data_IF_615728915061
#
_entry.id   IF_615728915061
#
_cell.length_a   1.000
_cell.length_b   1.000
_cell.length_c   1.000
_cell.angle_alpha   90.00
_cell.angle_beta   90.00
_cell.angle_gamma   90.00
#
_symmetry.space_group_name_H-M   'P 1'
#
loop_
_entity.id
_entity.type
_entity.pdbx_description
1 polymer ?
#
# COMPACT_ATOMS: atom_id res chain seq x y z
N UNK A 1 3.74 -13.45 -1.70
CA UNK A 1 2.40 -13.19 -2.40
C UNK A 1 1.65 -14.06 -2.36
N UNK A 2 2.18 -14.85 -3.85
CA UNK A 2 1.53 -15.58 -4.40
C UNK A 2 1.60 -17.19 -4.13
N UNK A 3 2.61 -17.15 -2.91
CA UNK A 3 3.03 -18.59 -2.86
C UNK A 3 4.09 -19.32 -3.38
N UNK A 4 4.48 -19.41 -4.44
CA UNK A 4 5.29 -19.88 -5.23
C UNK A 4 6.63 -20.00 -5.22
N UNK A 5 7.01 -19.38 -4.15
CA UNK A 5 8.49 -19.68 -3.63
C UNK A 5 9.33 -18.78 -4.45
N UNK A 6 8.99 -17.55 -5.09
CA UNK A 6 9.68 -16.57 -5.22
C UNK A 6 9.60 -15.36 -4.68
N UNK A 7 10.45 -14.45 -4.21
CA UNK A 7 10.53 -12.80 -3.73
C UNK A 7 9.58 -12.35 -5.36
N UNK A 8 8.65 -11.60 -4.73
CA UNK A 8 7.77 -10.71 -5.40
C UNK A 8 8.61 -9.12 -5.79
N UNK A 9 8.43 -8.36 -6.57
CA UNK A 9 8.57 -6.98 -6.43
C UNK A 9 7.38 -5.88 -6.20
N UNK A 10 7.80 -4.81 -5.76
CA UNK A 10 6.82 -4.00 -5.27
C UNK A 10 7.21 -2.74 -6.25
N UNK A 11 6.50 -2.07 -6.70
CA UNK A 11 6.62 -0.80 -7.37
C UNK A 11 5.81 0.17 -6.92
N UNK A 12 5.77 1.31 -6.63
CA UNK A 12 4.68 2.98 -6.54
C UNK A 12 4.96 3.50 -7.25
N UNK A 13 3.74 4.38 -7.97
CA UNK A 13 4.17 5.00 -8.75
C UNK A 13 3.03 6.15 -8.38
N UNK A 14 3.20 6.94 -7.37
CA UNK A 14 2.40 7.86 -6.58
C UNK A 14 1.37 9.08 -7.28
N UNK A 15 1.64 9.08 -8.44
CA UNK A 15 1.80 10.35 -9.69
C UNK A 15 0.85 9.70 -10.64
N UNK A 16 0.45 8.53 -10.92
CA UNK A 16 -0.33 7.72 -11.44
C UNK A 16 -1.72 7.95 -12.03
N UNK A 17 -2.68 8.11 -13.10
CA UNK A 17 -3.77 8.81 -12.97
C UNK A 17 -4.43 7.29 -12.91
N UNK A 18 -4.77 6.19 -12.15
CA UNK A 18 -5.82 5.62 -12.28
C UNK A 18 -7.15 5.87 -13.26
N UNK A 19 -7.73 4.87 -14.26
CA UNK A 19 -8.93 5.13 -14.22
C UNK A 19 -9.43 6.88 -14.34
N UNK A 20 -8.09 7.88 -14.82
CA UNK A 20 -8.50 9.12 -15.14
C UNK A 20 -8.60 9.97 -13.86
N UNK A 21 -8.66 9.35 -12.40
CA UNK A 21 -8.32 9.92 -11.34
C UNK A 21 -7.22 10.45 -11.11
N UNK A 22 -7.02 12.25 -11.45
CA UNK A 22 -5.54 12.42 -10.87
C UNK A 22 -5.52 12.66 -10.08
N UNK A 23 -3.35 11.88 -10.06
CA UNK A 23 -2.67 11.30 -8.78
C UNK A 23 -3.37 10.57 -7.71
N UNK A 24 -4.24 9.75 -8.01
CA UNK A 24 -4.82 8.90 -7.28
C UNK A 24 -3.71 7.63 -6.80
N UNK A 25 -2.69 7.78 -7.65
CA UNK A 25 -1.67 6.53 -7.43
C UNK A 25 -2.08 5.32 -7.79
N UNK A 26 -0.63 4.86 -7.81
CA UNK A 26 -0.92 2.96 -8.55
C UNK A 26 0.16 2.42 -8.09
N UNK A 27 0.16 1.13 -7.55
CA UNK A 27 1.42 0.38 -7.55
C UNK A 27 0.89 -0.82 -7.79
N UNK A 28 2.63 -1.53 -8.13
CA UNK A 28 2.33 -2.81 -9.15
C UNK A 28 3.08 -3.42 -8.53
N UNK A 29 2.55 -5.48 -8.43
CA UNK A 29 3.03 -6.70 -8.21
C UNK A 29 3.53 -6.94 -9.29
N UNK A 30 4.98 -7.39 -9.55
CA UNK A 30 5.57 -8.27 -10.31
C UNK A 30 5.78 -9.69 -9.36
N UNK A 31 5.23 -10.79 -10.47
CA UNK A 31 5.73 -11.94 -9.08
C UNK A 31 7.23 -12.59 -9.89
N UNK A 32 8.13 -12.66 -8.74
CA UNK A 32 8.82 -13.64 -8.99
C UNK A 32 8.78 -15.07 -10.05
N UNK A 33 9.88 -15.51 -10.57
CA UNK A 33 10.04 -16.46 -11.04
C UNK A 33 11.17 -17.99 -11.60
N UNK A 34 10.85 -18.82 -11.55
CA UNK A 34 12.07 -19.55 -12.07
C UNK A 34 12.51 -19.22 -13.44
N UNK A 35 13.92 -19.14 -13.59
CA UNK A 35 13.83 -18.85 -15.38
C UNK A 35 14.61 -17.50 -15.51
N UNK A 36 14.23 -16.39 -14.46
CA UNK A 36 14.79 -15.26 -14.25
C UNK A 36 13.55 -14.12 -15.67
N UNK A 37 14.16 -12.56 -15.63
CA UNK A 37 13.59 -12.42 -16.33
C UNK A 37 13.77 -11.37 -17.62
N UNK A 38 13.00 -11.08 -18.60
CA UNK A 38 14.05 -10.25 -19.36
C UNK A 38 14.35 -8.95 -19.23
N UNK A 39 15.04 -8.44 -19.82
CA UNK A 39 15.64 -7.24 -19.76
C UNK A 39 14.99 -5.87 -19.75
N UNK A 40 13.92 -6.11 -19.77
CA UNK A 40 12.40 -4.79 -19.37
C UNK A 40 11.00 -5.82 -19.39
N UNK A 41 10.46 -5.50 -18.71
CA UNK A 41 8.74 -5.72 -18.48
C UNK A 41 7.82 -4.48 -18.33
N UNK A 42 7.02 -4.72 -19.47
CA UNK A 42 6.34 -3.74 -19.03
C UNK A 42 5.00 -3.74 -18.41
N UNK A 43 4.76 -3.12 -17.60
CA UNK A 43 3.79 -2.98 -16.05
C UNK A 43 2.69 -2.87 -16.66
N UNK A 44 2.71 -2.59 -17.89
CA UNK A 44 1.09 -2.72 -18.75
C UNK A 44 0.59 -4.23 -19.01
N UNK A 45 1.46 -4.91 -19.23
CA UNK A 45 1.67 -6.57 -19.23
C UNK A 45 1.25 -7.26 -18.34
N UNK A 46 0.85 -6.72 -17.33
CA UNK A 46 0.53 -7.27 -15.97
C UNK A 46 -0.93 -7.86 -15.71
N UNK A 47 -1.16 -9.41 -15.53
CA UNK A 47 -2.74 -9.64 -16.20
C UNK A 47 -3.14 -10.77 -14.88
N UNK A 48 -2.40 -10.59 -13.84
CA UNK A 48 -3.18 -11.34 -12.86
C UNK A 48 -1.77 -12.56 -12.51
N UNK A 49 -1.65 -13.54 -13.72
CA UNK A 49 -0.37 -14.37 -13.58
C UNK A 49 0.84 -14.46 -13.17
N UNK A 50 1.31 -12.89 -13.96
CA UNK A 50 2.88 -12.08 -14.07
C UNK A 50 2.86 -11.34 -13.00
N UNK A 51 1.76 -11.10 -12.23
CA UNK A 51 1.55 -9.74 -11.08
C UNK A 51 0.33 -8.65 -11.76
N UNK A 52 0.21 -7.94 -10.95
CA UNK A 52 -0.87 -6.90 -10.69
C UNK A 52 -0.72 -5.97 -10.34
N UNK A 53 -1.77 -5.26 -11.00
CA UNK A 53 -2.00 -3.24 -10.62
C UNK A 53 -3.01 -2.91 -9.22
N UNK A 54 -2.09 -2.40 -8.41
CA UNK A 54 -3.40 -1.87 -7.14
C UNK A 54 -3.87 -0.36 -7.75
N UNK A 55 -4.68 -0.06 -7.61
CA UNK A 55 -5.14 1.30 -8.15
C UNK A 55 -5.95 2.03 -6.75
N UNK A 56 -4.93 3.58 -6.37
CA UNK A 56 -5.72 4.24 -5.42
C UNK A 56 -7.02 4.76 -5.48
N UNK A 57 -7.52 5.55 -4.71
CA UNK A 57 -9.02 5.57 -4.51
C UNK A 57 -9.32 7.13 -5.12
N UNK A 58 -9.03 8.78 -4.64
CA UNK A 58 -9.27 9.16 -4.76
C UNK A 58 -7.89 10.48 -5.19
N UNK A 59 -8.50 11.38 -5.76
CA UNK A 59 -7.70 12.41 -6.02
C UNK A 59 -7.01 13.02 -5.21
N UNK A 60 -5.75 13.11 -6.14
CA UNK A 60 -4.05 13.42 -5.04
C UNK A 60 -3.98 12.83 -3.80
N UNK A 61 -4.74 11.35 -3.70
CA UNK A 61 -4.11 10.29 -2.82
C UNK A 61 -2.84 10.46 -2.70
N UNK A 62 -1.98 10.15 -3.77
CA UNK A 62 -0.75 9.81 -4.33
C UNK A 62 -0.69 8.17 -3.63
N UNK A 63 -1.48 7.29 -3.49
CA UNK A 63 -1.11 6.16 -3.45
C UNK A 63 0.00 5.71 -3.76
N UNK A 64 0.57 4.63 -3.30
CA UNK A 64 2.44 4.18 -3.84
C UNK A 64 3.14 5.04 -3.81
N UNK A 65 3.11 6.34 -2.48
CA UNK A 65 3.76 6.83 -1.89
C UNK A 65 4.92 6.42 -1.77
N UNK A 66 4.77 5.52 -0.80
CA UNK A 66 5.70 4.45 -0.41
C UNK A 66 5.10 3.04 0.02
N UNK A 67 5.97 1.71 -0.42
CA UNK A 67 5.58 0.07 -0.39
C UNK A 67 6.50 -0.64 -0.03
N UNK A 68 5.96 -1.25 1.00
CA UNK A 68 6.49 -2.67 1.41
C UNK A 68 6.26 -4.04 1.56
N UNK A 69 6.57 -5.09 1.65
CA UNK A 69 5.95 -6.21 2.30
C UNK A 69 5.42 -5.66 3.78
N UNK A 70 4.69 -6.35 4.30
CA UNK A 70 3.38 -6.35 5.24
C UNK A 70 4.34 -7.68 6.08
N UNK A 71 4.91 -8.60 5.52
CA UNK A 71 4.68 -9.86 6.15
C UNK A 71 3.38 -10.88 6.19
N UNK A 72 2.92 -11.66 6.84
CA UNK A 72 2.07 -12.41 6.78
C UNK A 72 1.39 -11.69 8.31
N UNK A 73 0.53 -10.85 7.80
CA UNK A 73 -0.14 -9.92 9.15
C UNK A 73 -1.36 -11.04 9.54
N UNK A 74 -2.59 -11.65 8.46
CA UNK A 74 -3.36 -12.05 9.02
C UNK A 74 -3.41 -13.76 9.51
N UNK A 75 -2.04 -14.28 9.40
CA UNK A 75 -1.92 -16.18 9.48
C UNK A 75 -1.74 -16.74 8.46
N UNK A 76 -2.14 -16.66 7.59
CA UNK A 76 -2.64 -17.25 6.44
C UNK A 76 -1.58 -18.37 5.64
N UNK A 77 0.10 -17.66 5.72
CA UNK A 77 1.03 -18.56 5.36
C UNK A 77 1.25 -17.64 4.11
N UNK A 78 1.10 -16.18 3.61
CA UNK A 78 1.35 -15.90 2.41
C UNK A 78 1.80 -13.94 2.85
N UNK A 79 3.10 -13.72 2.39
CA UNK A 79 3.40 -12.29 2.77
C UNK A 79 1.76 -11.66 2.22
N UNK A 80 2.09 -10.58 2.48
CA UNK A 80 1.04 -9.28 2.52
C UNK A 80 1.97 -7.93 2.32
N UNK A 81 0.73 -7.00 1.48
CA UNK A 81 1.61 -5.79 0.84
C UNK A 81 1.26 -4.89 1.84
N UNK A 82 1.60 -3.33 1.66
CA UNK A 82 1.77 -2.31 2.69
C UNK A 82 2.10 -1.21 1.94
N UNK A 83 0.97 -0.52 1.55
CA UNK A 83 0.75 0.50 0.48
C UNK A 83 0.54 1.83 1.55
N UNK A 84 1.63 3.40 1.50
CA UNK A 84 0.95 4.40 1.92
C UNK A 84 0.29 5.78 0.69
N UNK A 85 -0.44 6.05 1.65
CA UNK A 85 -1.15 7.47 0.44
C UNK A 85 -1.26 8.26 1.29
N UNK A 86 -0.15 8.83 1.91
CA UNK A 86 0.03 9.96 2.41
C UNK A 86 -0.39 11.64 2.48
N UNK A 87 -1.25 11.18 1.65
CA UNK A 87 -1.93 12.76 1.39
C UNK A 87 -3.64 12.61 1.47
N UNK A 88 -3.96 11.26 1.62
CA UNK A 88 -5.38 10.94 1.43
C UNK A 88 -5.91 11.61 2.65
N UNK A 89 -7.05 11.99 2.34
CA UNK A 89 -8.41 12.81 3.26
C UNK A 89 -9.15 11.72 4.03
N UNK A 90 -8.77 11.00 4.98
CA UNK A 90 -9.77 9.80 5.27
C UNK A 90 -10.65 10.33 6.57
N UNK A 91 -12.12 10.05 6.22
CA UNK A 91 -13.40 10.66 7.29
C UNK A 91 -13.42 12.63 6.94
N UNK A 92 -12.50 12.46 5.69
CA UNK A 92 -12.86 14.38 5.31
C UNK A 92 -11.48 15.10 6.42
N UNK A 93 -10.57 14.44 7.03
CA UNK A 93 -9.53 14.90 7.42
C UNK A 93 -8.32 15.07 6.93
N UNK A 94 -8.19 16.46 6.34
CA UNK A 94 -7.26 16.74 5.48
C UNK A 94 -6.01 16.35 5.45
N UNK A 95 -5.05 15.95 4.56
CA UNK A 95 -3.93 15.03 4.22
C UNK A 95 -3.44 14.23 5.37
N UNK A 96 -4.70 13.58 5.85
CA UNK A 96 -3.89 12.80 7.49
C UNK A 96 -3.75 11.53 7.22
N UNK A 97 -3.62 10.85 5.74
CA UNK A 97 -2.90 10.03 5.19
C UNK A 97 -3.57 8.82 5.51
N UNK A 98 -3.49 7.98 4.92
CA UNK A 98 -4.01 6.43 4.50
C UNK A 98 -2.50 5.21 4.08
N UNK A 99 -3.10 4.44 4.86
CA UNK A 99 -1.82 3.27 4.24
C UNK A 99 -2.67 2.15 4.24
N UNK A 100 -2.93 1.54 3.20
CA UNK A 100 -3.82 0.19 2.86
C UNK A 100 -3.01 -1.71 3.18
N UNK A 101 -3.65 -2.19 3.70
CA UNK A 101 -3.12 -3.87 4.09
C UNK A 101 -3.54 -4.30 2.88
N UNK A 102 -3.21 -5.43 1.83
CA UNK A 102 -3.81 -6.03 1.02
C UNK A 102 -3.34 -7.46 0.85
N UNK A 103 -4.11 -8.55 1.27
CA UNK A 103 -3.83 -10.00 1.42
C UNK A 103 -3.01 -10.57 0.25
N UNK A 104 -2.08 -11.23 0.98
CA UNK A 104 -1.27 -12.39 -0.22
C UNK A 104 -2.56 -13.37 -0.38
N UNK A 105 -2.37 -14.46 -1.26
CA UNK A 105 -3.10 -15.54 -1.11
C UNK A 105 -2.76 -16.76 -2.09
N UNK A 106 -2.97 -17.66 -1.74
CA UNK A 106 -2.31 -18.57 -2.88
C UNK A 106 -3.15 -18.60 -4.27
N UNK A 107 -2.32 -18.07 -5.71
CA UNK A 107 -2.56 -17.90 -6.97
C UNK A 107 -3.82 -17.07 -7.23
N UNK A 108 -4.49 -16.76 -8.41
CA UNK A 108 -5.56 -16.08 -9.10
C UNK A 108 -5.48 -15.09 -8.56
N UNK A 109 -4.62 -13.79 -8.54
CA UNK A 109 -4.84 -12.07 -8.70
C UNK A 109 -6.09 -11.96 -9.72
N UNK A 110 -7.00 -11.04 -9.79
CA UNK A 110 -7.28 -10.05 -10.60
C UNK A 110 -6.10 -9.12 -11.04
N UNK A 111 -6.10 -8.90 -12.32
CA UNK A 111 -5.28 -7.84 -12.78
C UNK A 111 -4.82 -6.36 -12.56
N UNK A 112 -5.75 -6.42 -12.02
CA UNK A 112 -6.38 -4.93 -11.67
C UNK A 112 -7.17 -5.60 -10.02
N UNK A 113 -6.84 -4.62 -8.97
CA UNK A 113 -7.26 -4.25 -7.82
C UNK A 113 -7.21 -2.83 -7.41
N UNK A 114 -8.99 -2.59 -7.39
CA UNK A 114 -9.29 -1.02 -6.53
C UNK A 114 -8.38 -1.20 -5.13
N UNK A 115 -8.17 -0.66 -4.53
CA UNK A 115 -7.91 0.09 -2.84
C UNK A 115 -9.42 -0.23 -2.62
N UNK A 116 -10.17 0.91 -2.97
CA UNK A 116 -11.43 0.84 -2.26
C UNK A 116 -12.43 -0.16 -1.94
N UNK A 117 -12.10 -1.27 -2.93
CA UNK A 117 -12.57 -2.92 -3.06
C UNK A 117 -12.16 -3.42 -1.45
N UNK A 118 -11.38 -3.01 -0.38
CA UNK A 118 -10.86 -3.69 0.47
C UNK A 118 -11.81 -3.31 1.72
N UNK A 119 -12.31 -4.85 1.81
CA UNK A 119 -13.56 -5.24 2.84
C UNK A 119 -13.11 -5.81 3.88
N UNK A 120 -12.30 -6.34 4.45
CA UNK A 120 -11.33 -6.66 5.70
C UNK A 120 -11.04 -8.48 5.00
N UNK A 121 -11.80 -8.90 4.41
CA UNK A 121 -11.37 -10.60 3.99
C UNK A 121 -10.44 -10.59 2.91
N UNK A 122 -10.09 -9.38 1.82
CA UNK A 122 -9.33 -9.31 1.17
C UNK A 122 -8.11 -8.39 1.74
N UNK A 123 -8.03 -7.31 2.76
CA UNK A 123 -7.47 -5.99 3.15
C UNK A 123 -7.98 -5.37 4.09
N UNK A 124 -7.40 -4.77 4.57
CA UNK A 124 -7.82 -3.61 5.18
C UNK A 124 -7.28 -2.07 5.12
N UNK A 125 -7.89 -0.95 5.45
CA UNK A 125 -7.07 0.73 5.76
C UNK A 125 -7.06 0.99 6.88
N UNK A 126 -5.65 1.88 6.86
CA UNK A 126 -5.77 2.15 8.15
C UNK A 126 -5.54 3.52 8.15
N UNK A 127 -6.10 4.39 8.79
CA UNK A 127 -7.04 6.07 8.52
C UNK A 127 -6.01 6.52 9.46
N UNK A 128 -5.20 8.10 8.82
CA UNK A 128 -4.58 8.55 10.13
C UNK A 128 -5.60 9.09 10.88
N UNK A 129 -4.98 9.82 11.68
CA UNK A 129 -5.68 10.25 13.01
C UNK A 129 -6.16 12.23 12.66
N UNK A 130 -5.03 13.06 12.64
CA UNK A 130 -5.09 14.47 12.60
C UNK A 130 -4.63 15.00 11.13
N UNK A 131 -5.35 15.96 10.65
CA UNK A 131 -5.13 17.11 9.75
C UNK A 131 -3.74 17.06 9.38
N UNK A 132 -3.24 16.51 8.28
CA UNK A 132 -1.55 17.14 7.71
C UNK A 132 -0.78 16.40 9.01
N UNK A 133 -0.90 15.09 9.22
CA UNK A 133 0.12 13.97 9.46
C UNK A 133 0.72 13.40 8.63
N UNK A 134 -0.11 13.26 7.77
CA UNK A 134 1.14 12.61 6.14
C UNK A 134 1.25 10.79 6.77
N UNK A 135 0.33 10.75 7.63
CA UNK A 135 0.28 9.18 7.83
C UNK A 135 0.13 8.34 6.55
N UNK A 136 1.27 7.18 6.48
CA UNK A 136 1.36 6.73 5.34
C UNK A 136 2.63 6.96 4.75
N UNK A 137 3.44 8.25 4.91
CA UNK A 137 4.94 8.68 4.30
C UNK A 137 6.13 7.58 4.08
N UNK A 138 5.91 6.88 5.20
CA UNK A 138 6.31 5.67 5.15
C UNK A 138 6.06 4.16 5.74
N UNK A 139 5.87 3.79 5.08
CA UNK A 139 5.03 1.98 5.38
C UNK A 139 6.62 1.22 5.83
N UNK A 140 6.53 0.37 6.27
CA UNK A 140 7.40 -1.48 6.45
C UNK A 140 6.84 -1.82 7.32
N UNK A 141 7.14 -3.35 6.86
CA UNK A 141 6.84 -4.39 7.79
C UNK A 141 7.89 -4.39 9.52
N UNK A 142 7.81 -5.15 10.08
CA UNK A 142 8.09 -4.81 11.72
C UNK A 142 8.47 -6.44 12.33
N UNK A 143 7.87 -6.82 11.44
CA UNK A 143 8.20 -8.74 11.92
C UNK A 143 7.11 -8.85 12.90
N UNK A 144 6.92 -9.92 13.47
CA UNK A 144 6.18 -10.32 14.86
C UNK A 144 6.73 -9.31 16.28
N UNK A 145 6.82 -8.10 16.57
CA UNK A 145 7.27 -7.35 17.32
C UNK A 145 6.43 -7.66 18.98
N UNK A 146 5.45 -8.19 18.96
CA UNK A 146 4.80 -8.39 20.10
C UNK A 146 4.56 -9.94 20.69
N UNK A 147 5.15 -10.71 19.57
CA UNK A 147 5.26 -12.53 19.76
C UNK A 147 3.90 -13.63 19.86
N UNK A 148 3.14 -12.74 18.84
CA UNK A 148 2.10 -13.60 18.76
C UNK A 148 1.43 -14.07 17.65
N UNK A 149 2.80 -14.38 16.72
CA UNK A 149 2.51 -14.90 15.88
C UNK A 149 2.09 -14.87 14.31
N UNK A 150 2.33 -13.54 14.11
CA UNK A 150 1.29 -12.51 13.30
C UNK A 150 2.60 -11.26 13.16
N UNK A 151 3.14 -11.16 11.56
CA UNK A 151 3.45 -9.90 11.30
C UNK A 151 3.04 -8.56 11.63
N UNK A 152 3.83 -7.81 12.00
CA UNK A 152 3.23 -6.51 12.57
C UNK A 152 4.06 -5.25 11.59
N UNK A 153 3.17 -4.48 11.32
CA UNK A 153 3.43 -3.30 10.63
C UNK A 153 3.71 -1.72 11.10
N UNK A 154 5.07 -1.36 10.49
CA UNK A 154 4.94 0.64 11.24
C UNK A 154 4.77 0.99 10.08
N UNK A 155 3.89 2.23 9.93
CA UNK A 155 3.54 3.43 9.78
C UNK A 155 3.98 5.05 10.25
N UNK A 156 4.61 5.41 9.80
CA UNK A 156 5.17 6.80 9.60
C UNK A 156 3.89 7.95 9.41
N UNK A 157 3.89 8.87 10.26
CA UNK A 157 3.50 10.16 10.55
C UNK A 157 4.37 11.32 10.30
N UNK A 158 4.84 11.61 9.39
CA UNK A 158 6.33 12.49 9.09
C UNK A 158 5.98 14.27 10.53
N UNK A 159 4.24 14.31 10.17
CA UNK A 159 4.40 15.56 10.75
C UNK A 159 3.27 15.32 11.94
N UNK A 160 3.22 14.30 12.62
CA UNK A 160 2.15 14.42 13.54
C UNK A 160 2.62 15.16 14.87
N UNK A 161 1.80 15.13 16.05
CA UNK A 161 2.03 16.16 16.82
C UNK A 161 1.29 15.33 18.01
N UNK A 162 2.00 14.38 18.75
CA UNK A 162 1.74 13.47 19.50
C UNK A 162 0.99 14.46 20.99
N UNK A 163 1.32 15.61 20.75
CA UNK A 163 0.82 16.68 21.92
C UNK A 163 -0.93 17.65 21.67
N UNK A 164 -1.46 17.04 20.25
CA UNK A 164 -2.80 17.34 20.10
C UNK A 164 -2.36 18.83 19.47
N UNK A 165 -1.37 19.61 19.57
CA UNK A 165 -1.23 21.16 18.86
C UNK A 165 -1.09 20.90 17.36
N UNK A 166 -2.54 21.41 16.83
CA UNK A 166 -2.33 21.28 15.53
C UNK A 166 -1.56 22.03 14.86
N UNK A 167 -0.76 21.75 13.82
CA UNK A 167 0.42 22.32 13.11
C UNK A 167 -0.14 23.97 12.74
N UNK A 168 -0.15 24.74 13.36
CA UNK A 168 -0.31 26.00 12.99
C UNK A 168 0.16 26.58 11.38
N UNK A 169 -0.28 26.27 10.48
CA UNK A 169 -0.05 26.13 9.20
C UNK A 169 0.39 28.58 9.44
N UNK A 170 2.18 28.10 9.21
CA UNK A 170 2.22 29.78 8.82
C UNK A 170 1.62 30.33 7.48
N UNK A 171 0.37 30.89 7.52
CA UNK A 171 -0.02 31.70 6.91
C UNK A 171 0.60 33.08 6.95
N UNK A 172 1.32 32.91 5.26
CA UNK A 172 2.08 33.63 4.87
C UNK A 172 1.65 35.69 5.32
#
# INVERSE_FOLDING_TARGET
>A
MNGDGFDDILIGARDADPNGIYNAGESYVVFGKAGGFSSSIDLSSLDGSNGFVLNGIDEFDISGFSVSSAGDVNGDGFDDILIGASTADPNGNREAGESYVVFGKAGGFSSIIDLSSLDGSNGFILNGIDRYDDSGYSVSSAGDVNGDGFDDVIIGARFADPAGESYKGITP
#
